data_IF_336422639550
#
_entry.id   IF_336422639550
#
_cell.length_a   1.000
_cell.length_b   1.000
_cell.length_c   1.000
_cell.angle_alpha   90.00
_cell.angle_beta   90.00
_cell.angle_gamma   90.00
#
_symmetry.space_group_name_H-M   'P 1'
#
loop_
_entity.id
_entity.type
_entity.pdbx_description
1 polymer ?
#
# COMPACT_ATOMS: atom_id res chain seq x y z
N UNK A 1 -23.88 20.07 -24.14
CA UNK A 1 -24.12 20.79 -22.61
C UNK A 1 -23.42 19.98 -21.73
N UNK A 2 -22.88 20.33 -20.62
CA UNK A 2 -22.96 20.12 -19.26
C UNK A 2 -23.63 20.26 -18.33
N UNK A 3 -24.41 18.91 -17.69
CA UNK A 3 -25.85 19.15 -17.50
C UNK A 3 -25.27 19.28 -15.49
N UNK A 4 -25.56 20.44 -14.61
CA UNK A 4 -25.39 20.42 -13.96
C UNK A 4 -26.06 19.96 -12.94
N UNK A 5 -25.44 18.94 -11.77
CA UNK A 5 -25.99 18.20 -10.44
C UNK A 5 -26.08 18.94 -9.09
N UNK A 6 -27.17 18.57 -8.97
CA UNK A 6 -27.28 19.48 -7.65
C UNK A 6 -27.60 18.36 -6.48
N UNK A 7 -26.35 18.08 -5.69
CA UNK A 7 -25.85 17.38 -5.41
C UNK A 7 -26.37 17.17 -3.85
N UNK A 8 -26.84 18.80 -2.92
CA UNK A 8 -27.86 18.64 -2.19
C UNK A 8 -29.01 18.09 -2.22
N UNK A 9 -29.46 17.60 -3.35
CA UNK A 9 -30.71 17.54 -3.92
C UNK A 9 -31.11 15.76 -3.95
N UNK A 10 -30.10 15.22 -3.95
CA UNK A 10 -29.70 13.77 -4.13
C UNK A 10 -29.91 13.15 -2.68
N UNK A 11 -31.00 11.81 -3.11
CA UNK A 11 -31.02 11.01 -2.10
C UNK A 11 -29.41 10.91 -1.44
N UNK A 12 -29.87 10.76 -0.19
CA UNK A 12 -29.08 10.44 0.92
C UNK A 12 -27.41 9.06 0.42
N UNK A 13 -27.89 8.19 -0.26
CA UNK A 13 -27.41 7.48 -0.64
C UNK A 13 -26.89 7.46 -1.59
N UNK A 14 -26.82 8.43 -2.63
CA UNK A 14 -25.99 8.21 -3.81
C UNK A 14 -25.50 9.84 -3.36
N UNK A 15 -25.52 10.42 -1.99
CA UNK A 15 -24.29 11.40 -1.57
C UNK A 15 -23.44 10.73 -1.14
N UNK A 16 -23.58 9.66 -0.17
CA UNK A 16 -22.78 8.91 0.47
C UNK A 16 -21.32 8.08 -0.89
N UNK A 17 -22.57 7.70 -2.01
CA UNK A 17 -21.86 6.64 -2.95
C UNK A 17 -20.67 7.87 -3.89
N UNK A 18 -21.16 8.81 -3.70
CA UNK A 18 -20.27 10.33 -4.44
C UNK A 18 -18.70 10.38 -3.64
N UNK A 19 -19.55 10.46 -2.06
CA UNK A 19 -18.50 10.48 -1.12
C UNK A 19 -17.00 9.20 -1.53
N UNK A 20 -17.65 7.99 -1.61
CA UNK A 20 -17.42 7.06 -1.03
C UNK A 20 -16.35 6.96 -2.55
N UNK A 21 -16.56 7.58 -3.92
CA UNK A 21 -15.94 6.93 -5.35
C UNK A 21 -15.01 8.59 -5.51
N UNK A 22 -15.22 9.88 -4.77
CA UNK A 22 -13.97 10.85 -4.31
C UNK A 22 -13.19 10.30 -3.57
N UNK A 23 -13.47 9.48 -2.13
CA UNK A 23 -12.18 8.53 -1.56
C UNK A 23 -11.35 8.01 -2.46
N UNK A 24 -12.07 7.07 -3.31
CA UNK A 24 -11.66 6.00 -4.14
C UNK A 24 -10.39 6.98 -5.02
N UNK A 25 -10.83 8.01 -5.92
CA UNK A 25 -10.35 8.86 -6.44
C UNK A 25 -9.11 9.21 -5.86
N UNK A 26 -8.98 10.06 -4.49
CA UNK A 26 -8.14 10.24 -3.84
C UNK A 26 -6.87 9.37 -3.55
N UNK A 27 -7.21 8.17 -3.13
CA UNK A 27 -6.54 7.08 -2.65
C UNK A 27 -5.87 6.56 -3.80
N UNK A 28 -6.42 6.39 -5.13
CA UNK A 28 -6.17 5.57 -6.61
C UNK A 28 -5.22 7.08 -7.10
N UNK A 29 -5.26 8.00 -7.54
CA UNK A 29 -4.90 9.21 -8.23
C UNK A 29 -4.09 10.41 -7.44
N UNK A 30 -4.10 10.23 -6.20
CA UNK A 30 -3.36 10.97 -5.49
C UNK A 30 -1.91 10.42 -4.79
N UNK A 31 -0.96 9.29 -5.94
CA UNK A 31 0.37 8.98 -5.39
C UNK A 31 1.20 10.12 -5.01
N UNK A 32 1.05 11.30 -5.35
CA UNK A 32 1.48 12.74 -4.54
C UNK A 32 1.34 13.06 -3.23
N UNK A 33 -0.01 12.81 -2.61
CA UNK A 33 -0.05 13.24 -0.98
C UNK A 33 -0.43 12.14 -0.27
N UNK A 34 -0.15 10.73 -0.65
CA UNK A 34 -0.80 9.88 -0.11
C UNK A 34 0.39 8.69 0.54
N UNK A 35 1.30 8.95 0.05
CA UNK A 35 2.87 8.49 0.84
C UNK A 35 2.59 9.12 2.09
N UNK A 36 1.46 8.82 2.97
CA UNK A 36 1.61 8.58 4.11
C UNK A 36 2.46 8.81 4.94
N UNK A 37 2.59 9.31 6.00
CA UNK A 37 4.13 8.57 7.27
C UNK A 37 4.35 7.37 7.58
N UNK A 38 2.86 7.15 7.85
CA UNK A 38 2.61 5.74 8.09
C UNK A 38 2.94 4.60 7.13
N UNK A 39 2.51 4.74 5.94
CA UNK A 39 3.49 3.80 4.95
C UNK A 39 4.66 3.34 4.96
N UNK A 40 5.56 4.96 4.85
CA UNK A 40 6.97 4.47 5.08
C UNK A 40 7.72 4.15 5.94
N UNK A 41 6.95 4.57 7.36
CA UNK A 41 7.08 3.94 8.78
C UNK A 41 6.81 2.72 9.33
N UNK A 42 5.44 2.17 8.57
CA UNK A 42 5.36 1.05 8.31
C UNK A 42 6.33 -0.25 7.52
N UNK A 43 6.96 0.49 6.39
CA UNK A 43 8.03 -0.35 5.86
C UNK A 43 9.44 -0.40 6.77
N UNK A 44 9.70 0.72 7.20
CA UNK A 44 10.91 0.73 7.39
C UNK A 44 10.76 -0.35 8.82
N UNK A 45 9.97 -0.19 9.66
CA UNK A 45 9.94 -0.74 10.73
C UNK A 45 9.46 -2.86 10.50
N UNK A 46 8.71 -2.88 9.39
CA UNK A 46 9.28 -4.11 8.61
C UNK A 46 10.31 -4.71 8.52
N UNK A 47 10.93 -3.77 7.59
CA UNK A 47 12.63 -3.70 7.30
C UNK A 47 14.05 -4.24 8.56
N UNK A 48 13.04 -3.29 9.63
CA UNK A 48 14.10 -3.19 10.81
C UNK A 48 14.06 -4.60 11.43
N UNK A 49 12.71 -4.78 11.29
CA UNK A 49 12.13 -6.52 11.95
C UNK A 49 13.07 -7.69 11.33
N UNK A 50 13.25 -7.29 9.76
CA UNK A 50 13.55 -8.68 9.10
C UNK A 50 15.10 -8.87 9.21
N UNK A 51 15.67 -7.50 9.61
CA UNK A 51 16.76 -7.47 9.69
C UNK A 51 17.60 -7.71 10.88
N UNK A 52 16.55 -7.35 11.81
CA UNK A 52 17.00 -7.89 13.29
C UNK A 52 17.39 -9.69 13.42
N UNK A 53 16.20 -10.30 12.75
CA UNK A 53 16.59 -11.75 12.92
C UNK A 53 17.21 -12.24 11.65
N UNK A 54 17.50 -11.65 10.42
CA UNK A 54 18.40 -12.16 9.61
C UNK A 54 19.61 -12.71 10.16
N UNK A 55 20.46 -13.54 9.65
CA UNK A 55 21.58 -14.08 9.88
C UNK A 55 22.76 -13.44 9.12
N UNK A 56 23.64 -13.37 9.84
CA UNK A 56 25.01 -13.23 8.81
C UNK A 56 25.29 -14.10 8.12
N UNK A 57 25.16 -14.39 6.46
CA UNK A 57 25.51 -14.76 6.21
C UNK A 57 27.96 -15.16 5.79
N UNK A 58 28.42 -15.61 6.24
CA UNK A 58 29.40 -16.12 5.89
C UNK A 58 29.88 -15.57 4.63
N UNK A 59 31.32 -14.65 4.38
CA UNK A 59 31.91 -14.15 3.27
C UNK A 59 31.90 -15.33 2.14
N UNK A 60 32.17 -16.26 2.38
CA UNK A 60 32.62 -17.39 1.77
C UNK A 60 30.94 -18.25 1.17
N UNK A 61 29.75 -17.72 1.58
CA UNK A 61 28.72 -18.82 1.61
C UNK A 61 28.30 -18.66 -0.12
N UNK A 62 28.29 -19.84 -0.37
CA UNK A 62 28.03 -20.53 -1.78
C UNK A 62 26.36 -21.09 -1.36
N UNK A 63 25.67 -20.78 -2.03
CA UNK A 63 24.18 -21.35 -2.24
C UNK A 63 23.85 -22.45 -2.80
N UNK A 64 24.19 -23.91 -2.53
CA UNK A 64 23.95 -25.08 -2.94
C UNK A 64 22.45 -25.60 -2.98
N UNK A 65 22.22 -25.14 -4.33
CA UNK A 65 20.84 -25.98 -5.23
C UNK A 65 20.39 -27.30 -4.57
N UNK A 66 21.31 -28.08 -4.38
CA UNK A 66 21.61 -29.63 -4.74
C UNK A 66 21.00 -30.00 -3.29
N UNK A 67 21.78 -29.52 -2.60
CA UNK A 67 21.16 -29.36 -0.98
C UNK A 67 20.05 -29.32 -0.33
N UNK A 68 19.14 -28.70 -1.21
CA UNK A 68 17.54 -28.27 -1.04
C UNK A 68 17.10 -29.53 -0.63
N UNK A 69 17.15 -29.85 -2.70
CA UNK A 69 16.34 -31.09 -2.80
C UNK A 69 16.74 -32.32 -1.87
N UNK A 70 17.70 -32.58 -0.79
CA UNK A 70 17.62 -33.34 -0.22
C UNK A 70 17.35 -33.88 1.02
N UNK A 71 16.00 -33.51 1.20
CA UNK A 71 15.05 -33.94 2.31
C UNK A 71 13.44 -33.97 1.81
#
# INVERSE_FOLDING_TARGET
>A
MAKAIEIDRLPESARNELYDFYEFLVKKYAPVLSKSRSDREAKEHFFRNVTSHAFSLPADYTFDRNELHER
#
